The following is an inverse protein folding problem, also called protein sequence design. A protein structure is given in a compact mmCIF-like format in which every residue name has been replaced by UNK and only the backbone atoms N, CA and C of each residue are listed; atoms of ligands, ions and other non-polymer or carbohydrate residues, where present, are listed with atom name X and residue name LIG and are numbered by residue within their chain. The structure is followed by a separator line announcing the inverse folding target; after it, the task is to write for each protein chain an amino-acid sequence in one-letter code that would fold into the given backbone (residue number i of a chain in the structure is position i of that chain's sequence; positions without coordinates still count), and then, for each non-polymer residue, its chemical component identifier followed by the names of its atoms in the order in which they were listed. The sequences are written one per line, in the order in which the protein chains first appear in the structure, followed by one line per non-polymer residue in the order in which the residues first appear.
data_IF_315324664385
#
_entry.id   IF_315324664385
#
_cell.length_a   1.000
_cell.length_b   1.000
_cell.length_c   1.000
_cell.angle_alpha   90.00
_cell.angle_beta   90.00
_cell.angle_gamma   90.00
#
_symmetry.space_group_name_H-M   'P 1'
#
loop_
_entity.id
_entity.type
_entity.pdbx_description
1 polymer ?
#
# COMPACT_ATOMS: atom_id res chain seq x y z
N UNK A 1 21.24 25.02 77.74
CA UNK A 1 21.67 24.41 76.69
C UNK A 1 21.51 25.13 76.10
N UNK A 2 22.15 25.51 74.61
CA UNK A 2 21.82 26.48 73.37
C UNK A 2 21.97 27.43 73.85
N UNK A 3 23.15 28.37 73.85
CA UNK A 3 22.98 30.45 73.52
C UNK A 3 22.41 30.24 72.28
N UNK A 4 21.88 31.27 71.81
CA UNK A 4 21.72 31.85 70.30
C UNK A 4 23.12 32.65 69.56
N UNK A 5 23.26 32.01 68.27
CA UNK A 5 24.00 32.97 67.98
C UNK A 5 23.28 33.31 66.33
N UNK A 6 23.21 34.70 65.86
CA UNK A 6 22.36 34.85 64.68
C UNK A 6 24.18 35.42 64.50
N UNK A 7 24.08 34.54 63.29
CA UNK A 7 25.53 35.11 62.45
C UNK A 7 24.71 36.33 60.88
N UNK A 8 25.76 37.24 60.83
CA UNK A 8 25.44 38.12 59.80
C UNK A 8 26.12 37.87 58.34
N UNK A 9 24.94 37.91 57.47
CA UNK A 9 25.49 37.93 56.28
C UNK A 9 26.66 39.43 55.98
N UNK A 10 27.76 39.39 55.74
CA UNK A 10 28.50 40.13 54.62
C UNK A 10 29.84 39.85 54.05
N UNK A 11 30.25 39.69 52.91
CA UNK A 11 30.96 40.46 52.76
C UNK A 11 32.82 39.43 52.54
N UNK A 12 33.25 38.54 52.09
CA UNK A 12 33.87 38.59 50.57
C UNK A 12 33.77 38.64 49.52
N UNK A 13 33.84 39.54 49.02
CA UNK A 13 34.12 39.73 47.83
C UNK A 13 35.30 38.80 46.80
N UNK A 14 35.36 38.13 46.21
CA UNK A 14 36.04 37.57 45.19
C UNK A 14 35.51 36.47 44.29
N UNK A 15 35.85 37.38 43.00
CA UNK A 15 35.43 37.25 41.62
C UNK A 15 34.22 36.23 40.86
N UNK A 16 33.41 36.40 40.47
CA UNK A 16 32.44 35.75 39.72
C UNK A 16 33.08 35.14 38.63
N UNK A 17 33.45 33.94 38.69
CA UNK A 17 33.77 33.15 37.46
C UNK A 17 32.90 33.41 36.16
N UNK A 18 33.38 33.94 34.92
CA UNK A 18 33.15 34.30 33.50
C UNK A 18 32.81 32.94 32.66
N UNK A 19 32.32 31.65 33.60
CA UNK A 19 31.96 30.60 33.32
C UNK A 19 30.64 30.02 33.46
N UNK A 20 30.24 30.32 34.23
CA UNK A 20 29.05 29.97 35.44
C UNK A 20 27.49 30.51 34.64
N UNK A 21 27.82 31.29 33.41
CA UNK A 21 26.67 31.93 32.83
C UNK A 21 26.12 30.93 31.56
N UNK A 22 26.33 29.58 31.50
CA UNK A 22 25.60 28.81 30.15
C UNK A 22 25.28 27.72 31.45
N UNK A 23 24.32 27.93 32.40
CA UNK A 23 23.68 26.93 32.67
C UNK A 23 21.89 27.50 32.82
N UNK A 24 21.73 28.70 31.57
CA UNK A 24 20.32 28.75 31.20
C UNK A 24 19.19 27.57 31.23
N UNK A 25 18.61 27.89 32.39
CA UNK A 25 17.82 26.46 32.34
C UNK A 25 16.62 26.75 30.91
N UNK A 26 17.08 26.24 30.01
CA UNK A 26 15.92 26.00 29.02
C UNK A 26 15.18 24.36 29.23
N UNK A 27 14.35 24.76 30.91
CA UNK A 27 13.17 24.33 30.94
C UNK A 27 12.42 24.83 30.09
N UNK A 28 12.65 25.25 28.80
CA UNK A 28 11.27 25.34 27.66
C UNK A 28 11.75 24.23 26.98
N UNK A 29 12.00 22.94 27.14
CA UNK A 29 11.25 22.08 26.60
C UNK A 29 9.67 21.70 26.76
N UNK A 30 9.31 23.10 26.30
CA UNK A 30 7.53 22.74 26.04
C UNK A 30 7.74 21.82 25.00
N UNK A 31 7.58 20.57 25.43
CA UNK A 31 6.22 19.82 24.74
C UNK A 31 5.21 20.00 24.33
N UNK A 32 5.35 21.16 23.10
CA UNK A 32 4.53 22.02 21.46
C UNK A 32 4.74 21.56 20.62
N UNK A 33 6.32 21.04 20.43
CA UNK A 33 6.36 20.24 19.28
C UNK A 33 6.71 19.03 19.03
N UNK A 34 6.04 18.24 20.05
CA UNK A 34 5.52 17.04 19.62
C UNK A 34 4.27 17.55 18.07
N UNK A 35 4.79 17.80 17.13
CA UNK A 35 3.60 18.08 16.00
C UNK A 35 3.38 16.87 16.16
N UNK A 36 2.24 16.58 16.81
CA UNK A 36 0.66 15.88 16.92
C UNK A 36 0.71 14.92 15.48
N UNK A 37 1.04 13.95 15.00
CA UNK A 37 0.52 13.10 13.87
C UNK A 37 -1.25 13.13 14.12
N UNK A 38 -1.34 14.00 14.94
CA UNK A 38 -2.96 14.74 14.01
C UNK A 38 -3.11 15.19 12.81
N UNK A 39 -3.30 14.16 11.85
CA UNK A 39 -3.84 14.40 11.06
C UNK A 39 -2.98 14.91 9.70
N UNK A 40 -2.35 14.45 9.23
CA UNK A 40 -1.50 14.23 7.90
C UNK A 40 -2.91 13.92 6.89
N UNK A 41 -3.57 14.60 6.75
CA UNK A 41 -5.08 14.60 6.19
C UNK A 41 -4.51 13.55 4.85
N UNK A 42 -4.75 12.56 5.10
CA UNK A 42 -4.74 11.09 4.14
C UNK A 42 -5.67 11.27 3.40
N UNK A 43 -5.01 11.71 1.94
CA UNK A 43 -5.95 11.64 0.68
C UNK A 43 -7.29 10.74 0.62
N UNK A 44 -8.41 11.31 -0.43
CA UNK A 44 -9.00 10.26 0.27
C UNK A 44 -9.49 9.01 -0.69
N UNK A 45 -8.44 8.81 -1.77
CA UNK A 45 -7.88 7.57 -2.03
C UNK A 45 -7.45 7.16 -1.74
N UNK A 46 -6.08 7.42 -0.69
CA UNK A 46 -5.30 6.81 0.19
C UNK A 46 -6.32 6.03 1.55
N UNK A 47 -7.61 6.17 1.54
CA UNK A 47 -8.01 5.38 2.81
C UNK A 47 -8.68 3.72 2.77
N UNK A 48 -8.39 2.79 3.54
CA UNK A 48 -9.04 1.97 3.18
C UNK A 48 -10.18 2.02 3.36
N UNK A 49 -11.40 1.28 2.13
CA UNK A 49 -12.46 1.67 2.01
C UNK A 49 -13.47 0.74 2.46
N UNK A 50 -12.60 -0.59 2.91
CA UNK A 50 -13.54 -1.67 3.76
C UNK A 50 -12.74 -1.86 5.13
N UNK A 51 -13.30 -1.85 5.93
CA UNK A 51 -12.35 -2.31 7.64
C UNK A 51 -13.39 -3.53 8.01
N UNK A 52 -12.26 -4.12 8.51
CA UNK A 52 -12.53 -5.36 9.46
C UNK A 52 -13.74 -5.51 9.37
N UNK A 53 -14.40 -6.38 9.14
CA UNK A 53 -15.69 -6.90 10.11
C UNK A 53 -15.70 -8.04 10.57
N UNK A 54 -16.50 -8.52 11.97
CA UNK A 54 -16.66 -9.44 12.71
C UNK A 54 -16.32 -10.59 12.14
N UNK A 55 -16.84 -11.05 10.89
CA UNK A 55 -17.22 -12.14 10.09
C UNK A 55 -15.91 -12.52 9.02
N UNK A 56 -14.95 -11.43 8.46
CA UNK A 56 -14.43 -11.47 7.31
C UNK A 56 -12.96 -10.86 7.80
N UNK A 57 -12.36 -11.36 7.69
CA UNK A 57 -10.50 -10.41 7.86
C UNK A 57 -10.60 -9.67 6.16
N UNK A 58 -10.10 -8.69 6.07
CA UNK A 58 -9.99 -7.94 4.67
C UNK A 58 -8.55 -8.91 3.94
N UNK A 59 -7.71 -9.89 4.50
CA UNK A 59 -6.80 -10.72 4.39
C UNK A 59 -7.49 -11.69 3.61
N UNK A 60 -7.88 -12.56 4.73
CA UNK A 60 -8.85 -13.75 4.12
C UNK A 60 -10.30 -13.42 2.95
N UNK A 61 -10.60 -12.02 2.76
CA UNK A 61 -11.38 -11.52 1.60
C UNK A 61 -10.38 -11.46 0.63
N UNK A 62 -9.35 -11.09 1.01
CA UNK A 62 -8.37 -10.95 -0.63
C UNK A 62 -7.89 -12.27 -0.85
N UNK A 63 -7.98 -13.23 -0.38
CA UNK A 63 -7.05 -14.58 -0.38
C UNK A 63 -8.25 -15.04 -1.36
N UNK A 64 -9.30 -15.70 -0.98
CA UNK A 64 -10.94 -15.72 -1.71
C UNK A 64 -11.12 -15.13 -3.52
N UNK A 65 -10.77 -14.21 -2.88
CA UNK A 65 -10.87 -12.90 -4.69
C UNK A 65 -9.96 -13.13 -5.10
N UNK A 66 -8.68 -13.85 -4.69
CA UNK A 66 -7.77 -14.05 -5.81
C UNK A 66 -8.26 -15.43 -6.13
N UNK A 67 -8.61 -16.32 -5.59
CA UNK A 67 -9.23 -17.92 -5.99
C UNK A 67 -10.01 -17.95 -6.96
N UNK A 68 -11.75 -16.34 -6.52
CA UNK A 68 -12.30 -16.60 -7.40
C UNK A 68 -12.11 -15.85 -9.00
N UNK A 69 -10.91 -14.75 -8.55
CA UNK A 69 -10.39 -14.16 -10.16
C UNK A 69 -9.86 -15.38 -10.79
N UNK A 70 -9.40 -16.29 -10.41
CA UNK A 70 -8.70 -17.27 -11.25
C UNK A 70 -9.85 -17.81 -12.05
N UNK A 71 -10.83 -18.73 -10.67
CA UNK A 71 -12.02 -19.32 -11.71
C UNK A 71 -12.29 -18.33 -13.16
N UNK A 72 -12.74 -16.93 -12.75
CA UNK A 72 -13.24 -15.78 -13.67
C UNK A 72 -12.12 -15.90 -14.92
N UNK A 73 -11.50 -16.03 -14.32
CA UNK A 73 -10.22 -15.96 -15.84
C UNK A 73 -10.16 -17.46 -16.86
N UNK A 74 -10.43 -18.38 -16.14
CA UNK A 74 -10.32 -19.35 -16.90
C UNK A 74 -11.80 -19.51 -17.34
N UNK A 75 -13.00 -19.37 -16.73
CA UNK A 75 -14.10 -19.13 -17.06
C UNK A 75 -14.48 -18.13 -18.57
N UNK A 76 -13.63 -16.71 -18.98
CA UNK A 76 -13.72 -15.94 -19.39
C UNK A 76 -12.03 -16.51 -20.85
N UNK A 77 -11.99 -17.15 -20.63
CA UNK A 77 -11.25 -17.80 -21.58
C UNK A 77 -11.98 -18.83 -22.38
N UNK A 78 -12.43 -19.81 -21.81
CA UNK A 78 -13.63 -20.72 -22.48
C UNK A 78 -14.65 -20.03 -23.09
N UNK A 79 -14.99 -19.42 -22.84
CA UNK A 79 -16.23 -18.58 -23.12
C UNK A 79 -15.84 -17.63 -23.93
N UNK A 80 -14.69 -17.06 -24.05
CA UNK A 80 -14.35 -16.32 -25.39
C UNK A 80 -14.02 -17.27 -27.16
N UNK A 81 -13.35 -18.41 -26.44
CA UNK A 81 -13.12 -19.42 -27.37
C UNK A 81 -14.43 -19.54 -28.05
N UNK A 82 -15.23 -20.22 -27.11
CA UNK A 82 -16.96 -20.58 -27.35
C UNK A 82 -17.66 -19.30 -27.84
N UNK A 83 -17.30 -18.28 -27.96
CA UNK A 83 -18.05 -16.83 -28.53
C UNK A 83 -17.64 -16.77 -30.16
N UNK A 84 -16.27 -17.05 -29.54
CA UNK A 84 -15.48 -17.21 -30.86
C UNK A 84 -15.90 -18.27 -32.68
N UNK A 85 -16.56 -19.73 -31.68
CA UNK A 85 -16.47 -20.82 -32.31
C UNK A 85 -17.99 -20.50 -33.12
N UNK A 86 -18.85 -19.91 -32.15
CA UNK A 86 -20.00 -19.36 -32.36
C UNK A 86 -20.88 -18.37 -33.63
N UNK A 87 -19.48 -17.66 -32.99
CA UNK A 87 -19.65 -16.35 -34.26
C UNK A 87 -19.03 -16.80 -35.56
N UNK A 88 -18.15 -17.58 -35.50
CA UNK A 88 -17.73 -17.84 -36.75
C UNK A 88 -18.56 -18.82 -37.68
N UNK A 89 -19.20 -19.88 -36.98
CA UNK A 89 -20.51 -20.94 -37.68
C UNK A 89 -21.24 -20.27 -37.74
N UNK A 90 -21.77 -18.52 -37.20
CA UNK A 90 -23.06 -18.08 -37.90
C UNK A 90 -22.19 -17.34 -39.35
N UNK A 91 -21.30 -17.28 -39.89
CA UNK A 91 -20.95 -17.07 -41.31
C UNK A 91 -22.66 -17.12 -42.20
N UNK A 92 -22.77 -15.68 -43.19
CA UNK A 92 -23.85 -15.95 -44.65
C UNK A 92 -22.93 -17.21 -45.14
N UNK A 93 -23.82 -18.70 -45.24
CA UNK A 93 -23.80 -19.12 -46.25
C UNK A 93 -23.28 -20.81 -45.18
N UNK A 94 -23.74 -20.63 -44.32
CA UNK A 94 -23.30 -21.99 -43.52
C UNK A 94 -24.85 -22.64 -42.79
N UNK A 95 -25.13 -24.01 -43.15
CA UNK A 95 -26.39 -24.77 -42.91
C UNK A 95 -26.47 -24.87 -41.28
N UNK A 96 -27.66 -23.92 -41.19
CA UNK A 96 -27.80 -23.89 -39.32
C UNK A 96 -28.70 -25.15 -38.97
N UNK A 97 -28.41 -25.65 -37.92
CA UNK A 97 -29.59 -26.75 -37.65
C UNK A 97 -29.84 -26.14 -36.33
N UNK A 98 -31.48 -25.70 -36.37
CA UNK A 98 -31.92 -24.87 -35.46
C UNK A 98 -32.24 -25.81 -33.95
N UNK A 99 -31.27 -25.73 -33.11
CA UNK A 99 -31.62 -26.26 -32.01
C UNK A 99 -32.00 -25.04 -30.39
N UNK A 100 -32.92 -24.83 -30.10
CA UNK A 100 -33.06 -23.88 -28.96
C UNK A 100 -32.09 -23.72 -27.77
N UNK A 101 -31.29 -24.63 -27.70
CA UNK A 101 -30.05 -24.86 -26.76
C UNK A 101 -29.06 -23.94 -27.54
N UNK A 102 -28.44 -24.40 -28.46
CA UNK A 102 -27.75 -23.18 -28.99
C UNK A 102 -28.31 -23.68 -30.88
N UNK A 103 -28.91 -22.29 -30.57
CA UNK A 103 -29.45 -21.95 -32.29
C UNK A 103 -27.84 -21.21 -32.44
N UNK A 104 -27.47 -21.74 -34.00
CA UNK A 104 -26.41 -20.64 -34.86
C UNK A 104 -27.20 -19.81 -35.81
N UNK A 105 -28.79 -19.95 -35.61
CA UNK A 105 -29.43 -18.56 -36.02
C UNK A 105 -29.57 -17.64 -34.69
N UNK A 106 -28.21 -17.18 -34.43
CA UNK A 106 -28.14 -16.75 -33.51
C UNK A 106 -28.29 -15.42 -34.60
N UNK A 107 -29.53 -14.33 -34.39
CA UNK A 107 -29.74 -13.51 -35.38
C UNK A 107 -29.03 -12.20 -35.06
N UNK A 108 -28.34 -11.71 -36.07
CA UNK A 108 -27.71 -10.52 -36.28
C UNK A 108 -27.98 -10.33 -37.84
N UNK A 109 -28.94 -9.13 -37.80
CA UNK A 109 -29.28 -8.79 -39.17
C UNK A 109 -28.44 -8.16 -40.51
N UNK A 110 -27.83 -8.59 -40.56
CA UNK A 110 -27.29 -8.72 -41.81
C UNK A 110 -25.81 -7.87 -41.85
N UNK A 111 -25.24 -7.53 -40.45
CA UNK A 111 -23.98 -6.29 -40.97
C UNK A 111 -22.98 -7.43 -40.40
N UNK A 112 -21.98 -7.31 -41.29
CA UNK A 112 -20.82 -8.32 -41.03
C UNK A 112 -19.66 -7.01 -40.26
N UNK A 113 -20.20 -5.57 -40.02
CA UNK A 113 -19.58 -5.03 -39.16
C UNK A 113 -19.37 -5.60 -38.17
N UNK A 114 -20.62 -5.83 -37.60
CA UNK A 114 -20.83 -6.04 -36.20
C UNK A 114 -20.88 -7.16 -35.80
N UNK A 115 -20.72 -8.24 -36.37
CA UNK A 115 -19.83 -9.75 -36.28
C UNK A 115 -18.85 -9.17 -35.60
N UNK A 116 -17.97 -8.70 -36.46
CA UNK A 116 -16.30 -8.76 -36.50
C UNK A 116 -15.71 -7.75 -35.37
N UNK A 117 -16.89 -6.88 -34.84
CA UNK A 117 -16.61 -6.46 -33.65
C UNK A 117 -16.77 -6.86 -32.53
N UNK A 118 -17.70 -8.10 -32.91
CA UNK A 118 -18.13 -9.17 -31.35
C UNK A 118 -16.76 -10.26 -31.32
N UNK A 119 -16.22 -10.47 -32.57
CA UNK A 119 -15.31 -11.37 -32.66
C UNK A 119 -14.46 -10.96 -32.15
N UNK A 120 -13.45 -9.79 -32.26
CA UNK A 120 -12.87 -8.68 -31.47
C UNK A 120 -12.57 -8.38 -30.08
N UNK A 121 -14.17 -7.90 -29.56
CA UNK A 121 -14.17 -7.87 -28.04
C UNK A 121 -13.69 -9.71 -27.86
N UNK A 122 -14.59 -10.72 -28.22
CA UNK A 122 -14.38 -11.78 -27.50
C UNK A 122 -12.77 -12.26 -27.30
N UNK A 123 -11.74 -12.19 -28.63
CA UNK A 123 -10.29 -12.41 -28.84
C UNK A 123 -9.10 -11.17 -27.86
N UNK A 124 -10.05 -10.16 -27.51
CA UNK A 124 -9.35 -8.88 -26.15
C UNK A 124 -9.84 -9.61 -24.98
N UNK A 125 -10.85 -10.66 -25.01
CA UNK A 125 -11.49 -10.66 -23.71
C UNK A 125 -10.42 -12.01 -23.35
N UNK A 126 -9.92 -12.71 -24.24
CA UNK A 126 -9.21 -14.00 -24.21
C UNK A 126 -7.98 -13.55 -23.97
N UNK A 127 -7.19 -12.86 -24.79
CA UNK A 127 -6.22 -12.07 -23.83
C UNK A 127 -6.12 -11.09 -23.13
N UNK A 128 -7.00 -10.78 -22.41
CA UNK A 128 -7.30 -10.18 -20.64
C UNK A 128 -7.38 -11.40 -20.27
N UNK A 129 -8.04 -12.21 -20.12
CA UNK A 129 -8.08 -13.23 -19.32
C UNK A 129 -6.77 -13.76 -19.15
N UNK A 130 -6.45 -14.34 -19.84
CA UNK A 130 -4.43 -14.48 -20.14
C UNK A 130 -4.14 -13.65 -18.80
N UNK A 131 -4.18 -12.36 -19.28
CA UNK A 131 -3.41 -11.36 -18.45
C UNK A 131 -3.97 -11.42 -16.78
N UNK A 132 -4.95 -11.72 -16.94
CA UNK A 132 -5.58 -11.80 -15.35
C UNK A 132 -5.00 -12.54 -14.50
N UNK A 133 -5.34 -14.07 -15.32
CA UNK A 133 -4.52 -15.30 -14.50
C UNK A 133 -3.44 -14.96 -14.54
N UNK A 134 -2.11 -15.13 -15.06
CA UNK A 134 -0.43 -14.38 -14.70
C UNK A 134 -0.70 -13.85 -13.71
N UNK A 135 -1.43 -12.55 -13.66
CA UNK A 135 -1.52 -11.44 -12.25
C UNK A 135 -1.73 -12.34 -11.61
N UNK A 136 -2.91 -12.94 -11.17
CA UNK A 136 -3.87 -13.53 -10.24
C UNK A 136 -2.57 -14.50 -9.47
N UNK A 137 -2.02 -15.49 -10.27
CA UNK A 137 -0.90 -16.31 -9.77
C UNK A 137 0.08 -15.44 -8.86
N UNK A 138 0.85 -14.29 -9.75
CA UNK A 138 1.54 -13.36 -8.85
C UNK A 138 1.00 -13.32 -7.62
N UNK A 139 -0.80 -12.70 -7.81
CA UNK A 139 -0.98 -11.51 -6.22
C UNK A 139 -1.34 -12.98 -5.44
N UNK A 140 -1.78 -14.04 -5.79
CA UNK A 140 -1.64 -15.45 -4.32
C UNK A 140 -0.36 -15.27 -3.92
N UNK A 141 1.12 -15.60 -4.76
CA UNK A 141 2.63 -15.15 -4.05
C UNK A 141 2.57 -14.08 -3.33
N UNK A 142 1.94 -13.12 -4.14
CA UNK A 142 2.24 -11.59 -3.02
C UNK A 142 1.47 -11.67 -1.28
N UNK A 143 0.17 -11.97 -1.67
CA UNK A 143 -0.52 -12.28 -0.57
C UNK A 143 0.06 -13.42 0.23
N UNK A 144 0.70 -14.52 0.09
CA UNK A 144 1.46 -15.16 0.83
C UNK A 144 2.13 -14.72 1.66
N UNK A 145 3.58 -13.98 0.96
CA UNK A 145 4.59 -13.61 1.70
C UNK A 145 4.52 -12.11 1.67
N UNK A 146 3.33 -11.22 2.07
CA UNK A 146 2.58 -10.00 2.51
C UNK A 146 3.85 -9.35 1.30
N UNK A 147 3.84 -9.27 0.65
CA UNK A 147 5.10 -8.58 -0.67
C UNK A 147 4.07 -7.10 -1.31
N UNK A 148 4.02 -6.13 -0.37
CA UNK A 148 3.14 -4.59 -1.22
C UNK A 148 3.37 -4.98 -2.55
N UNK A 149 4.29 -4.67 -3.07
CA UNK A 149 4.90 -4.20 -4.32
C UNK A 149 4.43 -4.74 -5.64
N UNK A 150 4.13 -6.30 -5.24
CA UNK A 150 4.04 -7.43 -5.96
C UNK A 150 2.41 -7.42 -6.25
N UNK A 151 1.60 -6.59 -5.81
CA UNK A 151 -0.14 -6.65 -5.64
C UNK A 151 -0.22 -5.60 -6.49
N UNK A 152 0.46 -4.98 -7.04
CA UNK A 152 -0.07 -3.64 -8.20
C UNK A 152 -0.19 -3.74 -9.78
N UNK A 153 0.86 -5.08 -9.48
CA UNK A 153 0.06 -5.27 -11.22
C UNK A 153 -1.16 -6.27 -11.63
N UNK A 154 -1.55 -6.85 -10.71
CA UNK A 154 -2.86 -7.34 -10.92
C UNK A 154 -4.28 -6.06 -10.49
N UNK A 155 -3.18 -5.51 -9.80
CA UNK A 155 -4.62 -3.93 -9.54
C UNK A 155 -5.00 -3.18 -10.36
N UNK A 156 -3.98 -2.91 -11.62
CA UNK A 156 -3.89 -2.55 -12.76
C UNK A 156 -4.44 -3.13 -13.66
N UNK A 157 -3.87 -4.54 -13.86
CA UNK A 157 -5.15 -5.25 -15.20
C UNK A 157 -5.95 -5.71 -14.82
N UNK A 158 -6.43 -5.75 -13.68
CA UNK A 158 -7.85 -6.22 -13.16
C UNK A 158 -8.86 -5.31 -13.68
N UNK A 159 -8.43 -3.94 -13.21
CA UNK A 159 -9.26 -2.99 -13.20
C UNK A 159 -9.73 -2.69 -14.51
N UNK A 160 -8.13 -2.30 -15.41
CA UNK A 160 -8.53 -2.24 -16.94
C UNK A 160 -9.70 -3.63 -17.88
N UNK A 161 -9.30 -4.68 -17.09
CA UNK A 161 -10.09 -5.62 -17.50
C UNK A 161 -11.84 -5.67 -17.30
N UNK A 162 -11.78 -5.17 -15.52
CA UNK A 162 -12.94 -5.28 -15.52
C UNK A 162 -14.25 -3.89 -16.24
N UNK A 163 -13.30 -2.62 -16.51
CA UNK A 163 -13.82 -2.00 -17.40
C UNK A 163 -14.09 -2.30 -19.03
N UNK A 164 -12.87 -3.00 -19.27
CA UNK A 164 -13.08 -3.25 -20.69
C UNK A 164 -14.54 -4.35 -20.94
N UNK A 165 -14.71 -5.67 -19.80
CA UNK A 165 -15.07 -6.81 -19.78
C UNK A 165 -16.96 -6.07 -19.51
N UNK A 166 -17.13 -5.15 -18.99
CA UNK A 166 -18.43 -4.07 -18.77
C UNK A 166 -18.70 -3.62 -19.90
N UNK A 167 -17.81 -2.81 -20.98
CA UNK A 167 -18.12 -2.90 -22.19
C UNK A 167 -18.59 -3.55 -22.72
N UNK A 168 -17.89 -5.07 -23.12
CA UNK A 168 -18.26 -5.78 -23.94
C UNK A 168 -18.93 -6.75 -23.38
N UNK A 169 -19.82 -6.55 -22.38
CA UNK A 169 -21.18 -7.10 -21.45
C UNK A 169 -21.89 -6.03 -21.92
N UNK A 170 -21.91 -5.08 -22.34
CA UNK A 170 -23.20 -3.74 -22.67
C UNK A 170 -23.43 -4.07 -23.78
N UNK A 171 -22.30 -4.23 -24.82
CA UNK A 171 -22.70 -4.17 -26.30
C UNK A 171 -23.43 -5.60 -26.28
N UNK A 172 -22.64 -6.79 -26.12
CA UNK A 172 -23.12 -8.73 -25.90
C UNK A 172 -24.48 -8.14 -25.85
N UNK A 173 -25.34 -7.50 -24.76
CA UNK A 173 -26.33 -6.96 -24.30
C UNK A 173 -27.29 -6.63 -24.93
N UNK A 174 -27.24 -5.49 -26.01
CA UNK A 174 -27.50 -4.46 -26.65
C UNK A 174 -27.98 -5.55 -28.04
N UNK A 175 -27.24 -6.50 -28.17
CA UNK A 175 -26.86 -6.78 -29.75
C UNK A 175 -27.25 -8.36 -30.02
N UNK A 176 -27.09 -8.98 -29.01
CA UNK A 176 -27.80 -10.57 -29.17
C UNK A 176 -29.33 -10.02 -29.22
N UNK A 177 -29.98 -11.06 -29.38
CA UNK A 177 -31.33 -11.57 -28.96
C UNK A 177 -31.17 -12.47 -27.88
N UNK A 178 -31.65 -11.95 -26.29
CA UNK A 178 -32.22 -12.73 -25.23
C UNK A 178 -33.42 -13.87 -25.63
N UNK A 179 -33.97 -13.68 -26.79
CA UNK A 179 -34.27 -14.90 -26.61
C UNK A 179 -34.03 -16.41 -27.07
N UNK A 180 -32.53 -16.55 -27.24
CA UNK A 180 -31.44 -17.87 -26.87
C UNK A 180 -31.07 -17.80 -25.34
N UNK A 181 -31.13 -19.20 -25.01
CA UNK A 181 -31.07 -20.30 -24.06
C UNK A 181 -29.64 -19.37 -23.54
N UNK A 182 -28.08 -19.62 -24.18
CA UNK A 182 -27.19 -19.29 -23.84
C UNK A 182 -26.80 -17.61 -23.91
N UNK A 183 -27.28 -17.05 -24.64
CA UNK A 183 -27.39 -15.53 -24.53
C UNK A 183 -28.35 -14.89 -22.75
N UNK A 184 -29.16 -15.61 -22.77
CA UNK A 184 -29.67 -14.95 -21.33
C UNK A 184 -28.87 -15.67 -20.09
N UNK A 185 -28.02 -17.06 -19.93
CA UNK A 185 -27.39 -17.47 -19.15
C UNK A 185 -25.73 -16.72 -19.11
N UNK A 186 -25.41 -16.62 -20.22
CA UNK A 186 -24.14 -15.02 -20.33
C UNK A 186 -24.84 -14.47 -19.94
N UNK A 187 -25.95 -13.58 -20.28
CA UNK A 187 -25.84 -12.67 -19.38
C UNK A 187 -26.42 -12.58 -17.87
N UNK A 188 -27.29 -13.22 -17.45
CA UNK A 188 -27.28 -13.88 -15.81
C UNK A 188 -25.98 -14.12 -15.53
N UNK A 189 -24.91 -14.53 -15.87
CA UNK A 189 -23.69 -15.04 -15.48
C UNK A 189 -22.79 -13.84 -15.08
N UNK A 190 -22.82 -12.89 -15.96
CA UNK A 190 -22.08 -11.57 -16.45
C UNK A 190 -22.76 -10.92 -15.47
N UNK A 191 -24.04 -10.77 -15.18
CA UNK A 191 -24.70 -9.50 -14.22
C UNK A 191 -24.09 -9.69 -12.39
N UNK A 192 -23.71 -11.28 -12.49
CA UNK A 192 -23.46 -11.38 -10.81
C UNK A 192 -22.49 -11.14 -10.80
N UNK A 193 -21.05 -11.65 -11.54
CA UNK A 193 -19.73 -11.81 -11.66
C UNK A 193 -19.01 -10.23 -12.04
N UNK A 194 -19.80 -9.03 -12.66
CA UNK A 194 -19.22 -8.19 -12.79
C UNK A 194 -19.23 -7.40 -11.18
N UNK A 195 -20.57 -7.18 -10.57
CA UNK A 195 -20.34 -6.75 -9.24
C UNK A 195 -19.32 -7.16 -8.50
N UNK A 196 -19.54 -8.79 -8.26
CA UNK A 196 -18.69 -9.39 -7.54
C UNK A 196 -17.12 -9.08 -7.51
N UNK A 197 -16.64 -8.83 -9.36
CA UNK A 197 -15.28 -8.10 -9.35
C UNK A 197 -14.97 -6.72 -8.88
N UNK A 198 -16.21 -6.32 -8.94
CA UNK A 198 -15.65 -4.56 -8.78
C UNK A 198 -15.43 -4.76 -7.04
N UNK A 199 -16.53 -5.53 -6.47
CA UNK A 199 -16.32 -5.73 -4.90
C UNK A 199 -14.44 -6.37 -5.11
N UNK A 200 -14.29 -7.43 -5.23
CA UNK A 200 -13.37 -8.10 -5.22
C UNK A 200 -12.00 -7.55 -4.93
N UNK A 201 -11.95 -5.81 -6.58
CA UNK A 201 -10.59 -5.32 -6.55
C UNK A 201 -11.09 -4.35 -5.17
N UNK A 202 -12.01 -3.52 -4.68
CA UNK A 202 -11.96 -2.93 -3.85
C UNK A 202 -11.45 -3.52 -2.63
N UNK A 203 -11.87 -4.34 -2.55
CA UNK A 203 -11.18 -5.37 -1.49
C UNK A 203 -9.60 -5.83 -1.11
N UNK A 204 -8.89 -5.78 -2.64
CA UNK A 204 -7.47 -6.15 -2.58
C UNK A 204 -7.07 -4.85 -2.77
N UNK A 205 -7.86 -3.60 -3.24
CA UNK A 205 -7.30 -2.36 -2.80
C UNK A 205 -7.01 -1.84 -1.75
N UNK A 206 -7.87 -1.72 -0.67
CA UNK A 206 -8.25 -1.94 0.83
C UNK A 206 -6.60 -2.56 1.51
N UNK A 207 -6.56 -3.57 1.40
CA UNK A 207 -5.44 -4.19 1.40
C UNK A 207 -4.45 -4.21 1.35
N UNK A 208 -4.18 -3.69 0.12
CA UNK A 208 -2.72 -2.67 -0.37
C UNK A 208 -2.70 -1.61 0.14
N UNK A 209 -3.98 -0.96 0.46
CA UNK A 209 -3.47 0.41 1.34
C UNK A 209 -3.23 0.31 3.23
N UNK A 210 -3.47 -0.46 3.32
CA UNK A 210 -3.14 -1.38 5.06
C UNK A 210 -1.60 -1.79 5.10
N UNK A 211 -1.40 -2.93 4.15
CA UNK A 211 0.30 -2.89 3.86
C UNK A 211 0.96 -2.04 3.42
N UNK A 212 0.87 -0.77 2.62
CA UNK A 212 1.06 0.52 2.63
C UNK A 212 1.57 1.09 3.43
N UNK A 213 0.51 1.31 4.39
CA UNK A 213 0.58 2.10 5.45
C UNK A 213 1.60 1.30 6.80
N UNK A 214 1.37 0.63 6.76
CA UNK A 214 2.23 -0.36 7.77
C UNK A 214 3.47 -0.37 7.11
N UNK A 215 4.24 -0.56 5.80
CA UNK A 215 5.51 -0.71 5.58
C UNK A 215 6.14 0.95 5.79
N UNK A 216 5.11 2.03 5.55
CA UNK A 216 5.39 3.63 6.11
C UNK A 216 5.82 3.91 7.16
N UNK A 217 5.14 3.08 8.39
CA UNK A 217 5.30 2.70 9.84
C UNK A 217 6.66 2.72 10.16
N UNK A 218 6.80 1.22 9.52
CA UNK A 218 7.91 0.80 10.00
C UNK A 218 9.42 1.22 9.26
N UNK A 219 9.14 2.20 7.91
CA UNK A 219 10.62 2.44 7.93
C UNK A 219 10.78 4.01 8.50
N UNK A 220 9.52 4.68 8.99
CA UNK A 220 9.91 5.63 9.53
C UNK A 220 9.87 5.30 11.24
N UNK A 221 9.72 4.38 11.45
CA UNK A 221 10.42 3.58 12.87
C UNK A 221 11.72 3.07 12.72
N UNK A 222 11.73 2.52 11.94
CA UNK A 222 13.73 2.49 11.42
C UNK A 222 13.92 3.25 11.61
N UNK A 223 13.85 4.66 10.65
CA UNK A 223 14.05 5.94 10.79
C UNK A 223 14.95 6.66 11.54
N UNK A 224 13.45 6.60 12.77
CA UNK A 224 13.33 6.97 14.20
C UNK A 224 14.21 6.29 14.70
N UNK A 225 14.78 5.31 15.39
CA UNK A 225 15.68 3.96 16.17
C UNK A 225 16.70 4.87 15.23
N UNK A 226 17.21 4.97 13.78
CA UNK A 226 18.66 5.19 13.41
C UNK A 226 18.79 6.46 13.86
N UNK A 227 17.98 7.95 13.90
CA UNK A 227 18.13 8.84 14.96
C UNK A 227 18.46 8.95 15.95
N UNK A 228 17.96 7.90 16.72
CA UNK A 228 17.93 8.24 18.12
C UNK A 228 19.37 7.62 17.99
N UNK A 229 19.74 6.57 17.67
CA UNK A 229 20.80 5.84 17.60
C UNK A 229 22.14 6.87 17.56
N UNK A 230 22.44 7.33 16.21
CA UNK A 230 23.05 8.62 16.18
C UNK A 230 23.18 9.43 16.84
N UNK A 231 22.08 10.49 17.90
CA UNK A 231 21.77 10.78 18.49
C UNK A 231 22.54 10.37 19.49
N UNK A 232 22.33 9.22 20.42
CA UNK A 232 22.90 8.41 21.37
C UNK A 232 24.30 8.35 20.87
N UNK A 233 24.11 8.38 19.78
CA UNK A 233 26.35 7.91 19.67
C UNK A 233 27.28 9.46 19.66
N UNK A 234 26.37 10.49 19.41
CA UNK A 234 26.70 11.86 19.16
C UNK A 234 26.98 12.36 20.79
N UNK A 235 26.00 12.30 21.45
CA UNK A 235 25.80 12.58 23.04
C UNK A 235 27.13 11.45 23.94
N UNK A 236 27.15 10.40 23.37
CA UNK A 236 28.56 9.13 24.06
C UNK A 236 29.95 9.43 23.93
N UNK A 237 29.67 10.09 22.63
CA UNK A 237 31.63 10.83 22.43
C UNK A 237 31.78 12.22 22.63
N UNK A 238 30.50 12.73 23.18
CA UNK A 238 31.06 14.15 24.07
C UNK A 238 31.49 13.51 25.26
N UNK A 239 30.48 12.47 26.04
CA UNK A 239 30.99 12.15 27.31
C UNK A 239 32.31 11.61 27.70
N UNK A 240 33.13 10.82 27.05
CA UNK A 240 33.94 10.27 26.86
C UNK A 240 35.26 11.22 26.22
N UNK A 241 35.71 12.58 26.66
CA UNK A 241 36.97 12.77 27.47
C UNK A 241 37.39 13.84 26.24
N UNK A 242 37.02 14.77 25.93
CA UNK A 242 38.25 16.00 25.43
C UNK A 242 38.55 16.21 26.59
N UNK A 243 39.72 15.88 26.69
CA UNK A 243 40.73 16.46 28.15
C UNK A 243 41.52 17.43 27.22
N UNK A 244 41.01 18.80 27.51
CA UNK A 244 42.09 20.05 27.23
C UNK A 244 43.57 19.90 28.07
N UNK A 245 44.60 19.31 27.00
CA UNK A 245 45.94 19.23 27.27
C UNK A 245 46.28 20.94 26.92
N UNK A 246 46.03 21.66 28.22
CA UNK A 246 47.14 22.88 28.21
C UNK A 246 47.37 23.21 29.25
N UNK A 247 48.95 23.58 29.32
CA UNK A 247 49.80 23.63 30.26
C UNK A 247 49.42 25.07 31.13
N UNK A 248 49.43 25.04 32.52
CA UNK A 248 49.61 26.03 33.16
C UNK A 248 50.98 26.05 34.65
N UNK A 249 52.00 26.07 34.12
CA UNK A 249 52.60 26.71 35.33
C UNK A 249 52.34 26.65 36.94
N UNK A 250 52.86 25.78 37.49
CA UNK A 250 53.20 25.50 38.84
C UNK A 250 54.42 26.50 39.54
N UNK A 251 54.30 27.95 40.00
CA UNK A 251 55.15 28.57 40.47
C UNK A 251 55.38 28.59 41.53
N UNK A 252 56.36 28.63 42.67
CA UNK A 252 57.39 28.93 43.56
C UNK A 252 56.57 28.05 44.73
N UNK A 253 57.69 27.72 45.38
CA UNK A 253 58.32 27.68 47.01
C UNK A 253 59.74 27.55 46.85
N UNK A 254 60.28 28.79 46.90
CA UNK A 254 61.71 29.21 48.04
C UNK A 254 61.24 28.19 49.04
N UNK A 255 62.42 27.63 49.51
CA UNK A 255 63.35 28.27 51.21
C UNK A 255 64.62 28.43 50.80
N UNK A 256 65.22 29.51 51.70
CA UNK A 256 66.86 29.74 51.88
C UNK A 256 67.09 28.76 52.70
N UNK A 257 68.89 28.45 52.05
CA UNK A 257 69.75 27.94 53.04
C UNK A 257 71.11 27.70 52.49
N UNK A 258 71.56 28.29 52.38
CA UNK A 258 73.18 27.24 52.64
C UNK A 258 74.56 27.47 51.48
N UNK A 259 75.94 28.42 52.39
CA UNK A 259 76.64 28.08 51.61
C UNK A 259 77.86 27.01 52.01
N UNK A 260 78.67 26.44 51.36
CA UNK A 260 79.70 25.70 51.47
C UNK A 260 79.71 25.04 50.60
N UNK A 261 81.04 24.18 49.84
CA UNK A 261 82.28 24.98 49.71
C UNK A 261 82.79 24.89 48.63
#
# INVERSE_FOLDING_TARGET
MNYGRKTPTSTYRSTPSVYSHITGRSSNLQSGKSRSLKSVRIPWYQKPILKNNAYMDVQKGAMITALICLCVAIFTIVTGVFDIYCLAMAAPGSTHYGYYIISYEFVYVGSIHVRNTLIVFALFSILAGFAVFVTTIMLIIALRKEYEKKILPWLWVFAIFIIFRTLAFLFFAILNDLIFAYNILMVLCWIIILPSSVYGWLLVYSLYLELADLTKLEDLAHLRMGTMASLNASTTHSLAGSRPTTPHSTVSTMPVGGISN
#
